data_IF_309490314709
#
_entry.id   IF_309490314709
#
_cell.length_a   1.000
_cell.length_b   1.000
_cell.length_c   1.000
_cell.angle_alpha   90.00
_cell.angle_beta   90.00
_cell.angle_gamma   90.00
#
_symmetry.space_group_name_H-M   'P 1'
#
loop_
_entity.id
_entity.type
_entity.pdbx_description
1 polymer ?
#
# COMPACT_ATOMS: atom_id res chain seq x y z
N UNK A 1 -2.79 3.16 16.76
CA UNK A 1 -3.16 1.49 16.64
C UNK A 1 -3.58 0.87 15.36
N UNK A 2 -3.32 -0.03 15.26
CA UNK A 2 -3.12 -0.92 14.11
C UNK A 2 -3.62 -2.10 14.54
N UNK A 3 -4.64 -2.49 13.33
CA UNK A 3 -5.83 -3.86 13.45
C UNK A 3 -5.74 -3.90 12.00
N UNK A 4 -5.41 -5.75 12.25
CA UNK A 4 -5.91 -6.57 10.56
C UNK A 4 -6.42 -7.79 11.24
N UNK A 5 -7.13 -8.28 10.08
CA UNK A 5 -7.28 -9.33 10.33
C UNK A 5 -7.36 -9.96 8.45
N UNK A 6 -7.30 -11.43 8.56
CA UNK A 6 -7.22 -12.51 7.30
C UNK A 6 -7.99 -13.49 7.21
N UNK A 7 -9.17 -13.65 6.60
CA UNK A 7 -10.05 -14.56 6.68
C UNK A 7 -10.20 -15.83 5.24
N UNK A 8 -9.69 -17.32 5.48
CA UNK A 8 -10.01 -18.00 4.66
C UNK A 8 -11.06 -18.59 4.51
N UNK A 9 -11.73 -17.57 2.65
CA UNK A 9 -12.92 -18.04 2.45
C UNK A 9 -12.76 -19.73 2.25
N UNK A 10 -12.10 -20.30 1.21
CA UNK A 10 -11.21 -21.38 0.54
C UNK A 10 -9.86 -21.57 1.07
N UNK A 11 -9.65 -22.81 0.75
CA UNK A 11 -8.02 -23.18 0.20
C UNK A 11 -7.17 -22.23 -0.49
N UNK A 12 -7.82 -21.59 -1.32
CA UNK A 12 -7.23 -20.60 -2.50
C UNK A 12 -7.55 -19.36 -2.53
N UNK A 13 -8.91 -18.82 -1.28
CA UNK A 13 -9.20 -17.52 -1.65
C UNK A 13 -9.33 -16.74 -0.19
N UNK A 14 -8.40 -15.95 0.38
CA UNK A 14 -8.55 -14.85 1.24
C UNK A 14 -9.40 -13.69 1.45
N UNK A 15 -10.16 -13.46 2.01
CA UNK A 15 -10.17 -12.18 2.52
C UNK A 15 -9.31 -11.51 3.64
N UNK A 16 -9.16 -10.10 3.42
CA UNK A 16 -8.29 -9.38 4.54
C UNK A 16 -8.09 -7.98 4.60
N UNK A 17 -8.14 -6.90 5.98
CA UNK A 17 -8.73 -6.27 6.09
C UNK A 17 -7.27 -5.61 6.78
N UNK A 18 -7.72 -4.16 6.84
CA UNK A 18 -6.52 -3.29 8.17
C UNK A 18 -7.15 -1.78 8.30
N UNK A 19 -7.24 -2.04 9.51
CA UNK A 19 -7.41 -0.20 10.08
C UNK A 19 -6.14 -0.25 10.70
N UNK A 20 -5.85 1.37 10.71
CA UNK A 20 -4.63 2.26 11.04
C UNK A 20 -5.06 3.15 11.55
N UNK A 21 -4.79 3.78 12.49
CA UNK A 21 -5.23 4.87 13.26
C UNK A 21 -3.86 5.67 13.63
N UNK A 22 -3.85 6.70 13.58
CA UNK A 22 -2.47 7.69 14.10
C UNK A 22 -3.02 8.63 14.09
N UNK A 23 -3.13 9.63 15.65
CA UNK A 23 -2.51 11.13 16.17
C UNK A 23 -1.26 11.50 16.79
N UNK A 24 -1.21 12.33 16.40
CA UNK A 24 -0.26 13.01 17.30
C UNK A 24 -0.70 14.27 18.24
N UNK A 25 -0.69 13.92 19.59
CA UNK A 25 -1.07 14.34 20.65
C UNK A 25 -0.08 15.68 21.33
N UNK A 26 0.87 16.06 20.35
CA UNK A 26 1.62 17.17 20.87
C UNK A 26 1.39 18.56 20.79
N UNK A 27 0.84 19.37 21.63
CA UNK A 27 -0.08 20.10 21.89
C UNK A 27 1.31 21.21 21.53
N UNK A 28 2.94 20.87 21.61
CA UNK A 28 3.55 22.03 21.45
C UNK A 28 3.76 22.34 19.72
N UNK A 29 3.58 24.14 19.95
CA UNK A 29 4.13 24.77 18.82
C UNK A 29 5.15 24.72 18.73
N UNK A 30 5.82 23.63 17.99
CA UNK A 30 7.35 23.64 17.32
C UNK A 30 7.29 24.84 16.28
N UNK A 31 7.92 25.70 16.30
CA UNK A 31 8.40 26.65 15.09
C UNK A 31 9.34 25.95 14.22
N UNK A 32 8.98 24.79 13.52
CA UNK A 32 9.34 24.01 12.70
C UNK A 32 9.99 24.91 11.74
N UNK A 33 11.34 25.00 11.66
CA UNK A 33 12.23 26.13 10.79
C UNK A 33 12.45 25.23 9.24
N UNK A 34 11.58 24.33 9.04
CA UNK A 34 11.38 23.59 6.99
C UNK A 34 10.82 24.65 6.64
N UNK A 35 11.32 24.25 5.31
CA UNK A 35 10.73 24.90 4.01
C UNK A 35 9.59 24.45 3.62
N UNK A 36 9.02 22.72 4.14
CA UNK A 36 7.88 22.91 4.38
C UNK A 36 6.98 22.82 5.95
N UNK A 37 6.23 23.88 6.08
CA UNK A 37 5.49 24.00 7.51
C UNK A 37 4.39 23.29 7.24
N UNK A 38 4.20 22.33 6.93
CA UNK A 38 3.13 21.11 6.87
C UNK A 38 3.49 19.91 7.93
N UNK A 39 2.43 19.79 9.34
CA UNK A 39 2.42 18.70 9.65
C UNK A 39 1.23 17.99 10.06
N UNK A 40 1.29 16.19 9.78
CA UNK A 40 0.39 15.44 10.04
C UNK A 40 -0.20 15.55 11.76
N UNK A 41 -1.15 15.55 11.66
CA UNK A 41 -2.15 15.75 12.95
C UNK A 41 -3.19 14.09 12.96
N UNK A 42 -3.19 13.98 11.96
CA UNK A 42 -3.87 12.53 12.41
C UNK A 42 -4.02 12.12 10.92
N UNK A 43 -4.09 10.16 10.92
CA UNK A 43 -3.90 9.39 9.69
C UNK A 43 -4.93 8.63 10.47
N UNK A 44 -5.40 8.43 9.12
CA UNK A 44 -6.98 6.78 9.38
C UNK A 44 -6.30 6.19 8.24
N UNK A 45 -6.25 4.64 8.25
CA UNK A 45 -6.16 4.36 6.79
C UNK A 45 -7.30 2.93 7.38
N UNK A 46 -8.06 2.71 6.10
CA UNK A 46 -8.98 1.66 6.11
C UNK A 46 -8.54 0.95 4.67
N UNK A 47 -8.27 -0.34 4.49
CA UNK A 47 -8.09 -1.28 3.78
C UNK A 47 -8.84 -2.66 3.40
N UNK A 48 -9.68 -2.89 2.74
CA UNK A 48 -10.01 -4.43 2.61
C UNK A 48 -9.82 -4.88 1.29
N UNK A 49 -9.41 -6.43 1.33
CA UNK A 49 -8.90 -6.80 -0.45
C UNK A 49 -9.22 -8.14 -0.22
N UNK A 50 -9.76 -8.98 -1.33
CA UNK A 50 -9.31 -10.38 -1.75
C UNK A 50 -8.04 -10.97 -2.32
N UNK A 51 -7.48 -11.54 -1.79
CA UNK A 51 -6.41 -12.10 -2.70
C UNK A 51 -6.81 -13.59 -3.18
N UNK A 52 -6.89 -14.17 -4.37
CA UNK A 52 -6.76 -15.69 -5.15
C UNK A 52 -5.55 -15.97 -5.22
N UNK A 53 -4.97 -16.79 -4.43
CA UNK A 53 -3.53 -17.66 -4.64
C UNK A 53 -3.41 -18.80 -5.32
N UNK A 54 -2.17 -18.59 -6.60
CA UNK A 54 -2.02 -19.93 -7.27
C UNK A 54 -1.71 -20.95 -6.30
N UNK A 55 -2.16 -21.82 -7.01
CA UNK A 55 -2.04 -23.31 -6.41
C UNK A 55 -0.53 -23.47 -6.61
N UNK A 56 -0.47 -24.49 -4.93
CA UNK A 56 1.01 -25.12 -4.59
C UNK A 56 2.18 -25.54 -5.81
N UNK A 57 1.00 -26.25 -6.52
CA UNK A 57 2.12 -27.48 -8.07
C UNK A 57 0.87 -27.20 -9.11
N UNK A 58 0.81 -26.15 -9.89
CA UNK A 58 0.25 -25.67 -10.79
C UNK A 58 0.47 -26.79 -12.27
N UNK A 59 -0.12 -27.86 -12.40
CA UNK A 59 -0.66 -28.52 -14.04
C UNK A 59 -0.41 -27.42 -14.96
N UNK A 60 -1.54 -26.69 -15.35
CA UNK A 60 -1.88 -25.95 -16.52
C UNK A 60 -0.93 -24.00 -15.70
N UNK A 61 -1.09 -23.83 -16.91
CA UNK A 61 -0.42 -22.25 -16.81
C UNK A 61 -1.86 -21.26 -16.17
N UNK A 62 -2.57 -21.18 -15.98
CA UNK A 62 -3.86 -20.84 -15.20
C UNK A 62 -3.96 -20.56 -13.88
N UNK A 63 -2.93 -21.70 -13.63
CA UNK A 63 -3.45 -22.20 -11.89
C UNK A 63 -1.95 -21.38 -11.03
N UNK A 64 -0.89 -21.47 -12.05
CA UNK A 64 0.24 -20.43 -11.41
C UNK A 64 -0.41 -18.62 -11.20
N UNK A 65 -1.36 -18.37 -11.61
CA UNK A 65 -1.71 -17.01 -11.59
C UNK A 65 -2.28 -16.72 -9.95
N UNK A 66 -2.00 -15.43 -9.43
CA UNK A 66 -2.46 -14.60 -8.43
C UNK A 66 -3.10 -13.48 -8.77
N UNK A 67 -4.33 -13.60 -8.20
CA UNK A 67 -5.12 -12.19 -8.07
C UNK A 67 -5.51 -11.85 -6.76
N UNK A 68 -5.17 -10.28 -6.85
CA UNK A 68 -5.62 -9.55 -5.55
C UNK A 68 -6.13 -8.27 -6.12
N UNK A 69 -7.02 -8.07 -5.45
CA UNK A 69 -8.40 -6.66 -5.27
C UNK A 69 -8.86 -6.47 -4.30
N UNK A 70 -8.65 -4.50 -3.65
CA UNK A 70 -8.97 -4.25 -2.62
C UNK A 70 -9.36 -3.20 -2.86
N UNK A 71 -9.87 -2.39 -2.01
CA UNK A 71 -10.24 -0.93 -1.98
C UNK A 71 -9.66 -0.23 -0.74
N UNK A 72 -8.96 0.83 -0.66
CA UNK A 72 -8.11 1.57 0.40
C UNK A 72 -8.92 2.85 0.32
N UNK A 73 -9.32 3.08 1.58
CA UNK A 73 -9.50 4.78 2.09
C UNK A 73 -8.50 4.78 3.18
N UNK A 74 -8.02 6.59 2.78
CA UNK A 74 -7.37 7.12 3.52
C UNK A 74 -7.40 8.66 3.80
N UNK A 75 -7.04 9.11 5.62
CA UNK A 75 -7.75 10.38 5.57
C UNK A 75 -6.52 11.14 6.37
N UNK A 76 -6.18 11.77 6.04
CA UNK A 76 -4.99 13.00 6.78
C UNK A 76 -5.47 14.34 6.90
N UNK A 77 -5.43 14.39 8.53
CA UNK A 77 -5.75 15.97 8.61
C UNK A 77 -4.16 16.54 8.81
N UNK A 78 -3.71 17.66 8.20
CA UNK A 78 -2.86 18.02 8.17
C UNK A 78 -2.90 19.77 8.74
N UNK A 79 -1.95 20.27 9.58
CA UNK A 79 -1.75 21.22 10.50
C UNK A 79 -0.88 21.85 8.95
N UNK A 80 -1.04 23.47 8.88
CA UNK A 80 -0.47 24.16 7.72
C UNK A 80 -0.12 25.93 8.68
N UNK A 81 0.79 26.30 8.91
CA UNK A 81 1.49 27.13 9.71
C UNK A 81 1.85 28.14 8.81
N UNK A 82 1.77 28.55 6.95
CA UNK A 82 2.18 29.29 6.26
C UNK A 82 1.11 30.65 5.69
N UNK A 83 -0.04 30.24 6.12
CA UNK A 83 -1.00 31.43 5.71
C UNK A 83 -0.36 32.64 6.89
N UNK A 84 -0.08 33.64 6.00
CA UNK A 84 0.96 35.09 6.30
C UNK A 84 0.25 35.87 7.63
N UNK A 85 -0.92 35.38 8.10
CA UNK A 85 -1.87 35.63 9.22
C UNK A 85 -1.74 35.11 10.78
N UNK A 86 -0.87 34.59 10.53
CA UNK A 86 -0.91 33.73 11.64
C UNK A 86 -1.19 32.54 12.40
N UNK A 87 -2.56 32.40 11.81
CA UNK A 87 -3.91 31.43 11.62
C UNK A 87 -3.54 29.95 11.29
N UNK A 88 -3.28 29.34 11.75
CA UNK A 88 -2.88 27.55 12.01
C UNK A 88 -4.28 27.15 11.36
N UNK A 89 -4.51 27.15 9.51
CA UNK A 89 -5.54 26.03 8.61
C UNK A 89 -5.30 24.70 9.06
N UNK A 90 -6.25 23.89 9.71
CA UNK A 90 -6.25 22.71 9.19
C UNK A 90 -7.23 22.29 8.13
N UNK A 91 -6.36 21.35 7.66
CA UNK A 91 -6.29 21.10 5.90
C UNK A 91 -6.91 19.68 6.25
N UNK A 92 -7.54 19.23 5.16
CA UNK A 92 -7.59 17.59 5.15
C UNK A 92 -8.02 16.63 3.69
N UNK A 93 -6.70 16.25 3.53
CA UNK A 93 -7.18 14.93 2.57
C UNK A 93 -7.91 14.03 2.70
N UNK A 94 -8.36 13.34 1.47
CA UNK A 94 -9.12 11.82 1.69
C UNK A 94 -9.14 11.35 0.39
N UNK A 95 -8.27 10.07 0.59
CA UNK A 95 -7.77 9.32 -0.74
C UNK A 95 -8.91 8.29 -1.05
N UNK A 96 -9.60 7.95 -1.62
CA UNK A 96 -10.48 6.55 -1.91
C UNK A 96 -9.76 6.06 -3.07
N UNK A 97 -8.99 4.65 -2.71
CA UNK A 97 -8.49 3.92 -4.14
C UNK A 97 -8.92 2.09 -4.43
N UNK A 98 -8.76 2.05 -5.63
CA UNK A 98 -8.48 0.54 -6.00
C UNK A 98 -7.71 0.21 -6.86
N UNK A 99 -7.19 -0.62 -5.69
CA UNK A 99 -6.43 -1.86 -6.26
C UNK A 99 -6.32 -3.11 -6.95
N UNK A 100 -5.41 -3.65 -7.45
CA UNK A 100 -5.63 -4.45 -8.54
C UNK A 100 -4.39 -4.98 -8.77
N UNK A 101 -3.91 -6.53 -8.20
CA UNK A 101 -2.86 -6.83 -8.51
C UNK A 101 -2.67 -8.58 -8.99
N UNK A 102 -1.77 -9.05 -10.27
CA UNK A 102 -1.86 -9.95 -10.98
C UNK A 102 -0.81 -10.67 -10.86
N UNK A 103 0.04 -11.57 -10.46
CA UNK A 103 0.72 -12.33 -9.97
C UNK A 103 1.25 -14.05 -11.14
N UNK A 104 2.35 -14.17 -11.09
CA UNK A 104 3.02 -15.49 -11.92
C UNK A 104 3.92 -16.07 -10.89
N UNK A 105 3.76 -17.31 -10.73
CA UNK A 105 4.76 -18.05 -10.17
C UNK A 105 5.36 -19.03 -10.90
N UNK A 106 6.35 -18.68 -11.11
CA UNK A 106 7.44 -19.85 -12.09
C UNK A 106 8.68 -20.26 -11.42
N UNK A 107 9.09 -21.29 -11.82
CA UNK A 107 9.75 -22.50 -11.66
C UNK A 107 9.90 -23.58 -10.33
N UNK A 108 10.42 -24.03 -9.78
CA UNK A 108 9.74 -25.14 -8.11
C UNK A 108 10.01 -24.60 -7.16
N UNK A 109 11.04 -23.21 -7.19
CA UNK A 109 11.48 -22.70 -6.24
C UNK A 109 10.71 -21.36 -5.22
N UNK A 110 9.30 -21.62 -5.26
CA UNK A 110 8.57 -20.43 -4.83
C UNK A 110 8.45 -19.27 -5.70
N UNK A 111 9.09 -18.75 -6.60
CA UNK A 111 9.43 -17.55 -7.17
C UNK A 111 8.39 -16.95 -7.83
N UNK A 112 8.11 -15.72 -7.95
CA UNK A 112 7.23 -14.87 -8.51
C UNK A 112 6.46 -13.88 -8.69
N UNK A 113 6.24 -13.53 -9.32
CA UNK A 113 6.23 -11.78 -10.08
C UNK A 113 5.31 -11.54 -10.04
N UNK A 114 5.02 -10.58 -9.36
CA UNK A 114 3.70 -9.39 -9.16
C UNK A 114 3.53 -8.32 -9.49
N UNK A 115 2.78 -8.05 -10.65
CA UNK A 115 2.42 -6.59 -10.95
C UNK A 115 1.22 -5.70 -10.08
N UNK A 116 1.07 -4.79 -9.50
CA UNK A 116 0.21 -3.97 -8.89
C UNK A 116 -0.40 -2.54 -9.43
N UNK A 117 -1.50 -2.18 -10.04
CA UNK A 117 -2.12 -1.02 -10.16
C UNK A 117 -2.85 -0.56 -9.12
N UNK A 118 -2.56 0.60 -8.56
CA UNK A 118 -3.35 1.22 -7.56
C UNK A 118 -3.48 2.88 -8.26
N UNK A 119 -5.04 2.93 -8.53
CA UNK A 119 -5.91 4.25 -8.80
C UNK A 119 -6.62 4.90 -7.88
N UNK A 120 -6.02 5.98 -7.13
CA UNK A 120 -6.30 6.66 -5.92
C UNK A 120 -6.81 8.12 -6.58
N UNK A 121 -8.00 8.44 -6.25
CA UNK A 121 -8.79 9.81 -6.26
C UNK A 121 -8.26 10.30 -4.75
N UNK A 122 -7.96 11.45 -5.06
CA UNK A 122 -7.56 12.34 -3.62
C UNK A 122 -8.63 13.66 -3.78
N UNK A 123 -9.01 13.34 -2.89
CA UNK A 123 -10.30 15.09 -2.77
C UNK A 123 -9.08 15.88 -1.51
N UNK A 124 -9.32 17.13 -1.46
CA UNK A 124 -8.77 17.68 -0.96
C UNK A 124 -9.60 19.24 -0.57
N UNK A 125 -9.88 19.59 0.69
CA UNK A 125 -10.23 20.92 1.25
C UNK A 125 -10.40 21.76 0.27
N UNK A 126 -9.20 22.45 -0.01
CA UNK A 126 -8.44 23.52 -0.75
C UNK A 126 -8.57 23.88 -2.56
N UNK A 127 -8.53 22.61 -2.99
CA UNK A 127 -7.95 22.09 -3.96
C UNK A 127 -9.02 20.94 -5.09
N UNK A 128 -8.86 21.17 -6.08
CA UNK A 128 -9.68 20.32 -6.95
C UNK A 128 -9.41 18.62 -6.96
N UNK A 129 -10.30 17.60 -6.80
CA UNK A 129 -9.66 16.26 -7.08
C UNK A 129 -8.62 15.42 -7.96
N UNK A 130 -7.75 15.03 -7.61
CA UNK A 130 -6.31 14.77 -8.24
C UNK A 130 -6.88 12.72 -8.36
N UNK A 131 -6.36 12.23 -9.50
CA UNK A 131 -6.11 11.35 -10.00
C UNK A 131 -4.67 10.69 -9.66
N UNK A 132 -4.39 9.56 -8.79
CA UNK A 132 -3.03 9.15 -8.43
C UNK A 132 -3.19 7.92 -9.29
N UNK A 133 -2.20 7.47 -10.09
CA UNK A 133 -2.12 6.09 -10.31
C UNK A 133 -0.50 5.69 -9.69
N UNK A 134 -0.46 4.65 -8.96
CA UNK A 134 0.61 3.78 -9.04
C UNK A 134 0.59 2.86 -9.50
N UNK A 135 2.05 2.35 -10.27
CA UNK A 135 2.40 0.84 -10.66
C UNK A 135 3.34 0.30 -10.10
N UNK A 136 3.12 -0.85 -9.29
CA UNK A 136 3.89 -1.84 -8.91
C UNK A 136 4.35 -3.00 -9.61
N UNK A 137 5.65 -3.24 -9.37
CA UNK A 137 6.24 -4.51 -9.21
C UNK A 137 7.19 -4.86 -8.26
N UNK A 138 6.87 -6.38 -8.11
CA UNK A 138 7.77 -7.34 -6.85
C UNK A 138 8.06 -8.54 -7.69
N UNK A 139 9.02 -8.68 -7.59
CA UNK A 139 9.52 -9.98 -8.00
C UNK A 139 10.35 -10.50 -6.03
N UNK A 140 9.56 -12.27 -6.37
CA UNK A 140 10.50 -12.55 -5.16
C UNK A 140 10.86 -14.44 -5.76
N UNK A 141 12.59 -14.02 -5.18
CA UNK A 141 13.04 -15.41 -5.83
C UNK A 141 13.43 -16.38 -4.26
N UNK A 142 12.89 -17.43 -4.47
CA UNK A 142 12.90 -18.31 -3.09
C UNK A 142 14.30 -18.83 -3.37
N UNK A 143 14.86 -19.52 -4.15
CA UNK A 143 15.81 -20.41 -4.16
C UNK A 143 17.11 -19.45 -5.27
N UNK A 144 18.51 -19.03 -4.57
CA UNK A 144 19.42 -17.94 -5.59
C UNK A 144 20.53 -18.69 -5.23
N UNK A 145 20.87 -20.60 -5.75
CA UNK A 145 22.11 -21.02 -5.93
C UNK A 145 23.10 -20.47 -6.62
N UNK A 146 23.94 -19.62 -6.69
CA UNK A 146 25.35 -18.84 -7.10
C UNK A 146 26.27 -19.95 -6.91
N UNK A 147 26.13 -20.93 -8.09
CA UNK A 147 27.65 -21.76 -8.05
C UNK A 147 28.44 -21.12 -9.07
N UNK A 148 29.41 -21.05 -7.77
CA UNK A 148 30.75 -19.92 -8.05
C UNK A 148 31.36 -21.30 -8.47
N UNK A 149 31.34 -21.49 -10.46
CA UNK A 149 32.42 -22.56 -10.58
C UNK A 149 33.39 -21.63 -10.85
N UNK A 150 34.53 -22.64 -9.70
CA UNK A 150 36.07 -22.67 -9.79
C UNK A 150 36.74 -22.71 -10.77
N UNK A 151 36.91 -22.07 -11.95
CA UNK A 151 37.65 -22.67 -13.01
C UNK A 151 38.54 -23.74 -12.16
N UNK A 152 39.17 -24.67 -12.46
CA UNK A 152 40.42 -25.73 -11.95
C UNK A 152 41.50 -24.92 -12.67
N UNK A 153 42.57 -24.70 -12.14
CA UNK A 153 43.62 -24.37 -12.40
C UNK A 153 44.79 -25.96 -12.58
#
# INVERSE_FOLDING_TARGET
MFLGFDLELTEMIHAQGEISLWSDLNDRKTNLTSGLNQRILAYQHFNIGIIRFARALPRIWHESLHFRGGIIHRSYELENQLFANGQSENYNINDIGLSIGFGIKFGVTKNQIVFGINLINRSDSHNSDKLITNFNIGISIGDLWFVKRRVKQ
#
